data_IF_829622217892
#
_entry.id   IF_829622217892
#
_cell.length_a   1.000
_cell.length_b   1.000
_cell.length_c   1.000
_cell.angle_alpha   90.00
_cell.angle_beta   90.00
_cell.angle_gamma   90.00
#
_symmetry.space_group_name_H-M   'P 1'
#
loop_
_entity.id
_entity.type
_entity.pdbx_description
1 polymer ?
#
# COMPACT_ATOMS: atom_id res chain seq x y z
N UNK A 1 -8.17 15.98 16.24
CA UNK A 1 -7.43 15.57 17.31
C UNK A 1 -7.55 13.99 17.10
N UNK A 2 -5.79 14.08 17.57
CA UNK A 2 -5.37 12.29 17.24
C UNK A 2 -6.26 11.45 18.07
N UNK A 3 -6.37 10.26 18.03
CA UNK A 3 -6.97 9.45 18.65
C UNK A 3 -5.87 8.65 19.89
N UNK A 4 -6.19 8.02 20.97
CA UNK A 4 -5.47 7.49 21.36
C UNK A 4 -4.68 6.02 21.31
N UNK A 5 -5.29 5.57 20.13
CA UNK A 5 -4.47 4.31 19.17
C UNK A 5 -3.24 5.00 18.64
N UNK A 6 -3.62 6.29 18.23
CA UNK A 6 -2.16 7.12 17.64
C UNK A 6 -1.25 7.25 18.47
N UNK A 7 -1.73 7.78 19.92
CA UNK A 7 -0.75 8.15 20.72
C UNK A 7 0.34 6.99 21.12
N UNK A 8 -0.67 5.73 21.58
CA UNK A 8 -0.24 4.80 22.13
C UNK A 8 0.43 3.87 21.05
N UNK A 9 0.57 3.93 19.83
CA UNK A 9 1.50 2.89 18.83
C UNK A 9 3.02 3.29 18.79
N UNK A 10 3.67 2.06 19.11
CA UNK A 10 4.66 1.93 19.44
C UNK A 10 4.98 1.47 17.63
N UNK A 11 5.29 2.15 16.57
CA UNK A 11 6.01 1.86 15.47
C UNK A 11 7.37 1.91 15.43
N UNK A 12 7.52 0.90 14.23
CA UNK A 12 9.25 0.18 13.28
C UNK A 12 9.19 0.75 12.03
N UNK A 13 10.06 0.78 11.36
CA UNK A 13 10.59 1.39 10.16
C UNK A 13 10.70 -0.32 9.53
N UNK A 14 10.03 -0.47 8.49
CA UNK A 14 10.15 -1.73 7.46
C UNK A 14 11.79 -1.78 7.32
N UNK A 15 12.58 -2.99 7.75
CA UNK A 15 13.87 -3.22 7.36
C UNK A 15 13.85 -3.54 5.62
N UNK A 16 15.16 -3.50 5.30
CA UNK A 16 15.83 -3.22 3.74
C UNK A 16 14.77 -5.01 3.21
N UNK A 17 14.45 -5.85 4.14
CA UNK A 17 14.35 -7.10 3.88
C UNK A 17 13.05 -7.69 4.23
N UNK A 18 12.11 -6.98 4.89
CA UNK A 18 10.96 -6.82 5.52
C UNK A 18 9.89 -6.98 4.48
N UNK A 19 9.25 -7.68 3.91
CA UNK A 19 8.20 -7.74 2.77
C UNK A 19 6.79 -6.73 2.68
N UNK A 20 6.99 -6.11 1.95
CA UNK A 20 5.50 -4.91 2.31
C UNK A 20 4.67 -5.14 1.56
N UNK A 21 3.45 -6.00 1.77
CA UNK A 21 2.19 -6.04 0.84
C UNK A 21 1.40 -4.90 0.70
N UNK A 22 1.83 -3.79 -0.02
CA UNK A 22 1.16 -2.49 -0.08
C UNK A 22 0.34 -2.71 -1.84
N UNK A 23 0.01 -3.77 -2.33
CA UNK A 23 -0.48 -3.62 -3.61
C UNK A 23 -1.99 -4.80 -3.74
N UNK A 24 -1.82 -5.37 -2.72
CA UNK A 24 -2.55 -6.45 -2.56
C UNK A 24 -2.94 -7.51 -1.28
N UNK A 25 -4.32 -7.73 -0.65
CA UNK A 25 -4.91 -8.20 0.13
C UNK A 25 -4.28 -9.75 0.18
N UNK A 26 -3.63 -9.79 1.18
CA UNK A 26 -2.66 -11.70 1.89
C UNK A 26 -3.85 -12.69 1.82
N UNK A 27 -5.18 -12.07 1.83
CA UNK A 27 -5.97 -13.34 2.48
C UNK A 27 -7.37 -13.80 1.02
N UNK A 28 -7.52 -12.35 0.05
CA UNK A 28 -8.50 -12.62 -1.13
C UNK A 28 -8.22 -12.19 -1.95
N UNK A 29 -6.69 -11.65 -2.36
CA UNK A 29 -6.29 -10.96 -3.11
C UNK A 29 -6.83 -9.93 -4.36
N UNK A 30 -8.02 -9.11 -3.53
CA UNK A 30 -8.39 -7.78 -3.64
C UNK A 30 -7.30 -6.75 -3.93
N UNK A 31 -6.66 -5.80 -4.78
CA UNK A 31 -5.76 -5.33 -5.00
C UNK A 31 -6.43 -4.05 -5.05
N UNK A 32 -5.48 -2.93 -4.61
CA UNK A 32 -5.25 -1.34 -4.75
C UNK A 32 -5.71 -0.56 -5.92
N UNK A 33 -6.10 -1.11 -7.20
CA UNK A 33 -7.00 -0.50 -7.99
C UNK A 33 -8.47 -0.54 -7.30
N UNK A 34 -8.57 -1.34 -6.80
CA UNK A 34 -10.03 -1.38 -6.44
C UNK A 34 -10.81 0.22 -5.72
N UNK A 35 -11.61 0.30 -5.74
CA UNK A 35 -12.42 1.43 -4.92
C UNK A 35 -12.12 1.75 -3.68
N UNK A 36 -11.82 1.03 -3.01
CA UNK A 36 -11.73 0.99 -1.48
C UNK A 36 -10.12 0.93 -1.14
N UNK A 37 -9.29 0.40 -2.29
CA UNK A 37 -7.74 0.45 -2.24
C UNK A 37 -7.01 -0.89 -0.90
N UNK A 38 -6.02 -0.41 -0.56
CA UNK A 38 -5.31 -1.71 0.36
C UNK A 38 -4.86 -0.99 1.60
N UNK A 39 -5.62 -1.59 2.50
CA UNK A 39 -4.80 -0.64 3.90
C UNK A 39 -3.55 -1.99 4.33
N UNK A 40 -2.87 -1.30 4.49
CA UNK A 40 -1.13 -1.81 4.95
C UNK A 40 -1.22 -1.53 6.38
N UNK A 41 -1.36 -2.60 7.51
CA UNK A 41 -0.89 -2.31 8.52
C UNK A 41 0.97 -1.33 9.10
N UNK A 42 0.38 -0.46 9.48
CA UNK A 42 1.61 0.34 10.00
C UNK A 42 2.72 -0.39 10.98
N UNK A 43 2.13 -1.75 12.04
CA UNK A 43 3.07 -2.32 12.64
C UNK A 43 3.35 -3.79 12.54
N UNK A 44 3.07 -4.93 11.08
CA UNK A 44 3.38 -5.26 10.40
C UNK A 44 3.83 -5.55 9.23
N UNK A 45 3.49 -4.60 8.76
CA UNK A 45 3.35 -4.22 6.90
C UNK A 45 2.68 -5.25 5.87
N UNK A 46 1.64 -6.14 6.54
CA UNK A 46 0.29 -6.81 5.83
C UNK A 46 -0.44 -5.92 5.11
N UNK A 47 -1.02 -6.54 3.86
CA UNK A 47 -1.93 -5.94 3.90
C UNK A 47 -3.20 -6.62 3.67
N UNK A 48 -4.25 -5.76 4.09
CA UNK A 48 -5.75 -6.32 3.82
C UNK A 48 -6.71 -5.66 2.99
N UNK A 49 -7.96 -5.79 2.61
CA UNK A 49 -8.82 -5.17 1.85
C UNK A 49 -9.78 -4.45 2.95
N UNK A 50 -9.97 -2.80 3.07
CA UNK A 50 -11.04 -2.36 4.13
C UNK A 50 -12.25 -2.82 3.11
N UNK A 51 -12.57 -2.97 2.53
CA UNK A 51 -14.15 -3.20 1.75
C UNK A 51 -14.72 -4.80 2.41
N UNK A 52 -16.39 -4.37 1.91
CA UNK A 52 -17.20 -5.38 2.53
C UNK A 52 -17.37 -6.66 1.10
N UNK A 53 -17.80 -7.64 1.17
CA UNK A 53 -17.75 -8.12 2.84
C UNK A 53 -17.11 -8.47 3.55
N UNK A 54 -15.43 -8.73 3.40
CA UNK A 54 -14.68 -9.34 3.95
C UNK A 54 -13.73 -8.32 4.84
N UNK A 55 -13.83 -7.45 4.64
CA UNK A 55 -13.13 -6.61 5.58
C UNK A 55 -11.55 -6.81 6.63
N UNK A 56 -10.50 -7.78 5.72
CA UNK A 56 -9.79 -8.36 6.40
C UNK A 56 -8.56 -7.46 6.76
N UNK A 57 -9.02 -6.08 6.55
CA UNK A 57 -7.83 -5.02 7.58
C UNK A 57 -8.81 -4.76 8.74
N UNK A 58 -9.87 -5.00 8.83
CA UNK A 58 -10.90 -5.00 9.97
C UNK A 58 -10.65 -5.55 10.74
N UNK A 59 -10.82 -7.08 9.99
CA UNK A 59 -10.20 -8.41 10.81
C UNK A 59 -8.73 -8.72 11.60
N UNK A 60 -7.89 -8.00 10.44
CA UNK A 60 -6.63 -7.76 11.00
C UNK A 60 -6.35 -7.20 12.50
N UNK A 61 -6.68 -6.05 12.48
CA UNK A 61 -6.74 -5.27 13.44
C UNK A 61 -7.52 -5.97 14.94
N UNK A 62 -8.55 -6.62 14.94
CA UNK A 62 -8.91 -6.82 15.92
C UNK A 62 -8.64 -8.29 16.67
N UNK A 63 -8.01 -9.02 15.80
CA UNK A 63 -6.89 -10.46 15.88
C UNK A 63 -5.66 -9.98 16.62
N UNK A 64 -4.96 -9.15 15.89
CA UNK A 64 -3.59 -8.72 16.78
C UNK A 64 -3.31 -7.68 17.52
N UNK A 65 -4.51 -6.36 17.55
CA UNK A 65 -4.76 -5.59 18.38
C UNK A 65 -3.12 -4.66 17.23
N UNK A 66 -3.58 -4.44 16.34
CA UNK A 66 -2.89 -3.34 15.02
C UNK A 66 -3.69 -2.42 14.45
N UNK A 67 -3.66 -1.24 15.26
CA UNK A 67 -5.27 -0.33 14.95
C UNK A 67 -5.14 0.60 13.65
N UNK A 68 -3.57 0.82 13.24
CA UNK A 68 -3.24 1.42 12.63
C UNK A 68 -2.91 0.57 11.22
N UNK A 69 -3.29 1.14 10.17
CA UNK A 69 -3.19 1.06 8.21
C UNK A 69 -2.78 2.48 7.97
N UNK A 70 -1.95 2.11 6.59
CA UNK A 70 -2.14 3.20 5.63
C UNK A 70 -2.85 2.84 4.12
N UNK A 71 -4.20 3.47 3.62
CA UNK A 71 -4.69 2.98 2.98
C UNK A 71 -3.90 3.97 1.96
N UNK A 72 -3.94 2.43 0.48
CA UNK A 72 -3.27 2.73 -0.66
C UNK A 72 -3.95 2.60 -1.73
N UNK A 73 -4.26 3.61 -2.86
CA UNK A 73 -4.99 3.09 -4.17
C UNK A 73 -4.39 3.55 -4.74
N UNK A 74 -4.49 3.02 -6.20
CA UNK A 74 -4.05 3.39 -7.27
C UNK A 74 -5.58 3.86 -8.25
N UNK A 75 -4.95 4.78 -8.62
CA UNK A 75 -5.80 5.69 -9.42
C UNK A 75 -5.14 6.11 -10.94
N UNK A 76 -5.52 6.10 -12.07
CA UNK A 76 -5.50 6.27 -13.21
C UNK A 76 -5.10 7.79 -13.74
N UNK A 77 -4.40 8.48 -13.92
CA UNK A 77 -4.34 9.61 -14.26
C UNK A 77 -5.38 9.85 -15.76
N UNK A 78 -6.42 11.15 -15.58
CA UNK A 78 -7.17 11.01 -16.63
C UNK A 78 -6.15 11.86 -17.94
N UNK A 79 -5.90 10.97 -18.70
CA UNK A 79 -4.92 11.84 -19.91
C UNK A 79 -5.62 13.00 -20.86
N UNK A 80 -5.17 14.28 -20.33
CA UNK A 80 -5.50 15.35 -21.32
C UNK A 80 -5.33 15.01 -22.62
N UNK A 81 -5.82 14.30 -23.56
CA UNK A 81 -5.32 14.20 -24.86
C UNK A 81 -5.89 14.65 -25.86
N UNK A 82 -6.11 16.15 -26.06
CA UNK A 82 -6.59 16.10 -27.40
C UNK A 82 -5.92 15.70 -28.61
N UNK A 83 -6.78 14.80 -29.09
CA UNK A 83 -6.10 14.21 -30.11
C UNK A 83 -4.76 14.68 -31.19
N UNK A 84 -3.67 15.23 -30.54
CA UNK A 84 -2.60 15.14 -31.84
C UNK A 84 -2.16 14.31 -32.76
N UNK A 85 -2.91 15.30 -34.06
CA UNK A 85 -3.22 14.23 -35.01
C UNK A 85 -1.85 13.12 -35.38
N UNK A 86 -2.48 12.01 -35.22
CA UNK A 86 -1.31 10.85 -35.47
C UNK A 86 -0.86 10.53 -36.86
N UNK A 87 1.04 11.44 -36.41
CA UNK A 87 1.70 10.91 -37.76
C UNK A 87 2.98 10.30 -37.46
N UNK A 88 3.39 9.01 -37.50
CA UNK A 88 3.40 7.90 -37.15
C UNK A 88 4.08 7.33 -36.01
N UNK A 89 3.69 6.26 -36.04
CA UNK A 89 3.81 5.07 -35.14
C UNK A 89 5.14 5.25 -34.69
N UNK A 90 5.60 5.95 -33.09
CA UNK A 90 6.48 5.14 -32.32
C UNK A 90 6.08 5.25 -31.22
N UNK A 91 6.13 3.60 -30.49
CA UNK A 91 5.92 3.48 -29.84
C UNK A 91 6.41 3.92 -28.34
N UNK A 92 6.85 4.93 -27.65
CA UNK A 92 7.06 5.35 -26.68
C UNK A 92 6.36 5.20 -25.37
N UNK A 93 7.25 4.03 -25.10
CA UNK A 93 6.42 3.56 -23.52
C UNK A 93 6.86 4.34 -22.64
N UNK A 94 5.45 5.13 -22.25
CA UNK A 94 5.71 6.23 -21.02
C UNK A 94 5.70 4.86 -20.03
N UNK A 95 6.81 5.35 -18.96
CA UNK A 95 7.02 4.24 -17.79
C UNK A 95 5.73 4.08 -17.02
N UNK A 96 5.14 2.99 -16.81
CA UNK A 96 3.89 2.90 -16.32
C UNK A 96 3.46 4.19 -15.42
N UNK A 97 4.76 4.04 -14.33
CA UNK A 97 4.43 5.20 -13.16
C UNK A 97 3.77 6.23 -13.70
N UNK A 98 4.04 6.88 -14.75
CA UNK A 98 3.31 8.42 -14.94
C UNK A 98 1.89 8.06 -15.58
N UNK A 99 1.66 6.96 -15.80
CA UNK A 99 -0.06 7.09 -15.63
C UNK A 99 -1.01 6.49 -14.97
N UNK A 100 -0.44 6.95 -13.78
CA UNK A 100 -1.36 6.44 -12.48
C UNK A 100 -0.75 7.66 -11.16
N UNK A 101 -1.37 7.95 -10.25
CA UNK A 101 -1.64 8.66 -9.10
C UNK A 101 -1.69 7.13 -7.85
N UNK A 102 -1.19 7.93 -6.76
CA UNK A 102 -1.66 7.24 -5.47
C UNK A 102 -2.37 7.96 -4.82
N UNK A 103 -3.69 7.48 -4.10
CA UNK A 103 -3.83 8.18 -2.99
C UNK A 103 -3.56 7.31 -1.62
N UNK A 104 -3.31 8.40 -0.51
CA UNK A 104 -3.28 7.97 0.58
C UNK A 104 -3.37 8.26 1.57
N UNK A 105 -3.95 7.60 2.72
CA UNK A 105 -4.18 8.10 3.91
C UNK A 105 -4.17 7.49 4.93
N UNK A 106 -4.47 7.64 6.12
CA UNK A 106 -3.94 6.99 7.14
C UNK A 106 -5.63 6.64 7.84
N UNK A 107 -5.51 5.30 8.06
CA UNK A 107 -6.66 4.65 9.14
C UNK A 107 -6.43 4.12 10.66
N UNK A 108 -7.59 4.34 11.28
CA UNK A 108 -7.72 4.12 12.73
C UNK A 108 -8.79 2.88 12.81
N UNK A 109 -8.49 1.66 12.35
CA UNK A 109 -9.44 0.47 12.94
C UNK A 109 -10.08 0.58 14.00
N UNK A 110 -9.40 0.89 15.35
CA UNK A 110 -9.58 1.20 17.04
C UNK A 110 -10.56 2.41 17.05
N UNK A 111 -10.88 3.14 15.98
CA UNK A 111 -11.89 4.08 16.39
C UNK A 111 -12.95 4.03 14.86
N UNK A 112 -13.21 2.61 14.26
CA UNK A 112 -14.44 2.21 13.77
C UNK A 112 -14.36 2.86 12.24
N UNK A 113 -12.87 2.30 11.89
CA UNK A 113 -12.24 2.72 10.31
C UNK A 113 -11.99 4.28 10.31
N UNK A 114 -11.90 4.96 11.33
CA UNK A 114 -11.88 6.36 11.13
C UNK A 114 -10.62 7.09 10.22
N UNK A 115 -10.56 7.64 9.19
CA UNK A 115 -9.30 8.72 8.20
C UNK A 115 -9.13 9.42 9.44
N UNK A 116 -7.59 9.33 9.13
CA UNK A 116 -7.01 10.69 10.10
C UNK A 116 -6.65 11.49 8.84
N UNK A 117 -6.40 12.81 9.27
CA UNK A 117 -6.27 14.22 8.67
C UNK A 117 -4.86 14.65 9.68
N UNK A 118 -4.36 14.45 10.65
CA UNK A 118 -3.67 14.86 11.03
C UNK A 118 -2.49 13.73 11.92
N UNK A 119 -2.08 12.97 11.38
CA UNK A 119 -1.10 12.33 11.37
C UNK A 119 0.10 12.73 12.28
N UNK A 120 0.68 12.24 13.46
CA UNK A 120 2.12 12.88 13.87
C UNK A 120 3.42 12.40 13.14
N UNK A 121 4.24 13.27 13.51
CA UNK A 121 6.00 13.06 12.21
C UNK A 121 6.21 12.08 12.58
N UNK A 122 5.64 11.31 13.53
CA UNK A 122 6.65 9.74 13.38
C UNK A 122 5.80 8.27 12.90
N UNK A 123 4.41 8.27 12.91
CA UNK A 123 3.40 7.99 11.90
C UNK A 123 4.05 8.18 10.89
N UNK A 124 4.12 9.58 10.35
CA UNK A 124 4.16 9.84 8.54
C UNK A 124 5.71 9.39 8.26
N UNK A 125 6.63 8.77 9.04
CA UNK A 125 7.94 8.35 8.93
C UNK A 125 8.05 7.15 8.38
N UNK A 126 6.81 6.32 9.19
CA UNK A 126 6.71 5.25 8.93
C UNK A 126 6.07 4.69 7.84
N UNK A 127 4.67 5.39 7.58
CA UNK A 127 4.16 5.75 6.54
C UNK A 127 4.84 5.97 4.68
N UNK A 128 5.80 7.32 4.98
CA UNK A 128 6.71 7.50 3.91
C UNK A 128 8.14 5.99 3.92
N UNK A 129 8.25 5.62 4.55
CA UNK A 129 8.97 4.11 4.71
C UNK A 129 8.08 2.92 4.27
N UNK A 130 7.10 2.44 4.39
CA UNK A 130 6.08 2.02 4.03
C UNK A 130 5.98 2.00 2.39
N UNK A 131 5.25 3.60 2.05
CA UNK A 131 5.40 3.60 0.37
C UNK A 131 6.37 3.26 -0.41
N UNK A 132 7.49 3.74 0.26
CA UNK A 132 8.95 3.69 -0.70
C UNK A 132 9.41 1.96 -0.48
N UNK A 133 8.79 1.07 0.49
CA UNK A 133 9.74 0.13 0.20
C UNK A 133 9.37 -0.92 -0.38
N UNK A 134 10.42 -1.79 -0.91
CA UNK A 134 10.45 -2.49 -2.10
C UNK A 134 8.96 -3.56 -1.88
N UNK A 135 8.11 -3.58 -3.16
CA UNK A 135 7.15 -4.37 -2.67
C UNK A 135 7.13 -5.71 -2.54
N UNK A 136 6.39 -6.54 -2.10
CA UNK A 136 6.47 -7.84 -1.86
C UNK A 136 7.10 -8.61 -2.97
N UNK A 137 5.78 -8.57 -4.20
CA UNK A 137 6.39 -9.19 -4.99
C UNK A 137 7.30 -9.60 -5.54
N UNK A 138 8.38 -7.88 -6.04
CA UNK A 138 9.23 -8.00 -6.50
C UNK A 138 10.46 -8.56 -5.68
N UNK A 139 10.39 -8.42 -4.62
CA UNK A 139 11.34 -8.98 -3.76
C UNK A 139 11.22 -10.44 -3.64
N UNK A 140 10.00 -11.21 -3.96
CA UNK A 140 10.01 -12.86 -4.17
C UNK A 140 10.16 -12.97 -5.64
N UNK A 141 10.15 -11.93 -6.43
CA UNK A 141 10.77 -12.43 -7.60
C UNK A 141 12.31 -12.53 -8.02
N UNK A 142 13.09 -11.46 -7.01
CA UNK A 142 14.74 -11.12 -6.86
C UNK A 142 15.04 -12.72 -6.24
N UNK A 143 14.30 -12.87 -5.18
CA UNK A 143 14.98 -14.20 -4.65
C UNK A 143 14.64 -15.62 -5.48
N UNK A 144 13.13 -15.46 -6.51
CA UNK A 144 13.24 -16.64 -6.98
C UNK A 144 14.42 -16.66 -8.17
N UNK A 145 14.64 -15.93 -8.54
CA UNK A 145 16.14 -15.89 -10.03
C UNK A 145 17.26 -15.81 -8.98
N UNK A 146 17.61 -15.14 -7.89
CA UNK A 146 18.61 -15.61 -7.06
C UNK A 146 19.03 -17.08 -7.22
N UNK A 147 17.79 -17.55 -6.47
CA UNK A 147 17.77 -19.59 -6.11
C UNK A 147 18.28 -19.97 -7.39
N UNK A 148 17.78 -19.61 -8.61
CA UNK A 148 18.09 -20.31 -9.81
C UNK A 148 19.48 -20.56 -10.76
N UNK A 149 20.22 -19.05 -9.98
CA UNK A 149 21.59 -18.98 -10.58
C UNK A 149 22.44 -19.84 -9.28
N UNK A 150 21.74 -20.26 -8.72
CA UNK A 150 22.72 -20.98 -7.41
C UNK A 150 22.77 -22.58 -7.73
N UNK A 151 21.91 -23.12 -8.34
CA UNK A 151 21.73 -24.14 -9.03
C UNK A 151 22.88 -25.06 -10.00
N UNK A 152 24.00 -24.77 -9.52
CA UNK A 152 24.70 -25.32 -10.39
C UNK A 152 26.33 -25.94 -9.77
#
# INVERSE_FOLDING_TARGET
MVCDHVSQAVLTLPASSTPVYKEECTQCFDDHNMAAGIDVCLSCFNGGCPGTPNNHAHQHAMKSGHHLTVNIRRVRKESDERPAKLTKLEIVEEPENDQYEFETFVRCWGCSGAQLDNVPEDVQRVVHAVLHAVEASKGSEIKAWAEEVTAC
#
